data_IF_738582644618
#
_entry.id   IF_738582644618
#
_cell.length_a   1.000
_cell.length_b   1.000
_cell.length_c   1.000
_cell.angle_alpha   90.00
_cell.angle_beta   90.00
_cell.angle_gamma   90.00
#
_symmetry.space_group_name_H-M   'P 1'
#
loop_
_entity.id
_entity.type
_entity.pdbx_description
1 polymer ?
#
# COMPACT_ATOMS: atom_id res chain seq x y z
N UNK A 1 -17.55 33.05 36.47
CA UNK A 1 -18.03 31.92 36.48
C UNK A 1 -18.56 31.56 35.42
N UNK A 2 -18.27 31.46 34.26
CA UNK A 2 -18.94 31.39 33.07
C UNK A 2 -19.30 30.20 32.23
N UNK A 3 -20.51 29.48 32.08
CA UNK A 3 -21.02 28.14 32.24
C UNK A 3 -20.87 27.91 30.19
N UNK A 4 -20.19 26.24 29.81
CA UNK A 4 -20.18 26.08 28.53
C UNK A 4 -21.44 25.79 27.60
N UNK A 5 -21.06 26.08 26.38
CA UNK A 5 -22.10 26.21 25.63
C UNK A 5 -21.99 24.45 25.22
N UNK A 6 -23.90 24.05 25.19
CA UNK A 6 -23.08 22.41 24.35
C UNK A 6 -23.11 22.83 22.89
N UNK A 7 -22.34 21.51 22.85
CA UNK A 7 -21.81 21.23 20.66
C UNK A 7 -23.00 20.39 20.02
N UNK A 8 -23.88 21.36 19.73
CA UNK A 8 -24.99 20.66 18.75
C UNK A 8 -24.04 19.50 17.19
N UNK A 9 -23.69 18.14 17.81
CA UNK A 9 -23.98 17.11 16.86
C UNK A 9 -24.85 17.16 15.48
N UNK A 10 -24.58 17.70 14.75
CA UNK A 10 -25.79 17.76 13.30
C UNK A 10 -24.26 17.02 12.70
N UNK A 11 -24.28 15.92 11.98
CA UNK A 11 -23.14 15.79 11.02
C UNK A 11 -22.90 14.61 10.23
N UNK A 12 -24.80 14.85 9.25
CA UNK A 12 -24.83 13.75 8.42
C UNK A 12 -25.02 14.69 7.42
N UNK A 13 -23.92 15.19 6.60
CA UNK A 13 -24.00 15.47 5.49
C UNK A 13 -24.70 14.33 4.30
N UNK A 14 -25.82 14.42 3.84
CA UNK A 14 -26.32 13.69 2.84
C UNK A 14 -25.62 14.20 1.55
N UNK A 15 -25.00 13.68 0.63
CA UNK A 15 -24.95 13.75 -0.36
C UNK A 15 -25.90 14.78 -1.32
N UNK A 16 -25.07 16.01 -1.97
CA UNK A 16 -26.56 16.89 -2.73
C UNK A 16 -26.90 15.93 -3.54
N UNK A 17 -28.27 15.44 -3.65
CA UNK A 17 -28.93 14.62 -4.38
C UNK A 17 -29.87 15.30 -5.17
N UNK A 18 -29.26 16.93 -4.93
CA UNK A 18 -30.29 17.81 -5.90
C UNK A 18 -29.65 18.55 -7.03
N UNK A 19 -30.17 17.72 -8.09
CA UNK A 19 -29.86 18.00 -9.30
C UNK A 19 -29.80 19.54 -9.74
N UNK A 20 -29.39 20.63 -10.31
CA UNK A 20 -29.96 21.71 -10.19
C UNK A 20 -31.11 21.48 -11.46
N UNK A 21 -31.94 22.11 -11.24
CA UNK A 21 -33.51 21.80 -11.93
C UNK A 21 -33.39 22.70 -13.25
N UNK A 22 -32.44 23.38 -13.59
CA UNK A 22 -32.53 23.99 -14.64
C UNK A 22 -31.26 23.83 -15.65
N UNK A 23 -31.59 22.62 -16.34
CA UNK A 23 -30.85 22.56 -17.43
C UNK A 23 -32.18 22.47 -18.37
N UNK A 24 -32.20 23.70 -19.48
CA UNK A 24 -32.97 24.48 -20.66
C UNK A 24 -32.83 23.23 -21.41
N UNK A 25 -33.63 22.35 -21.41
CA UNK A 25 -33.56 21.07 -22.54
C UNK A 25 -34.14 21.95 -23.91
N UNK A 26 -33.40 22.30 -24.82
CA UNK A 26 -33.62 23.34 -25.94
C UNK A 26 -34.65 21.56 -26.72
N UNK A 27 -35.79 21.71 -27.29
CA UNK A 27 -36.70 20.71 -28.05
C UNK A 27 -35.89 20.84 -28.86
N UNK A 28 -35.44 19.44 -29.44
CA UNK A 28 -34.30 19.10 -30.54
C UNK A 28 -32.95 18.99 -30.67
N UNK A 29 -32.70 19.27 -29.27
CA UNK A 29 -31.38 18.80 -28.90
C UNK A 29 -31.39 17.60 -28.60
N UNK A 30 -32.13 16.82 -26.96
CA UNK A 30 -32.11 15.85 -26.80
C UNK A 30 -32.88 14.95 -27.77
N UNK A 31 -31.60 14.14 -28.27
CA UNK A 31 -32.07 13.29 -29.20
C UNK A 31 -31.99 12.29 -28.72
N UNK A 32 -33.01 11.48 -28.16
CA UNK A 32 -33.22 10.40 -27.41
C UNK A 32 -32.79 9.53 -28.36
N UNK A 33 -32.45 9.46 -29.18
CA UNK A 33 -31.45 8.23 -30.73
C UNK A 33 -30.29 7.64 -29.80
N UNK A 34 -30.15 6.51 -30.22
CA UNK A 34 -28.66 5.59 -29.58
C UNK A 34 -27.65 6.72 -30.08
N UNK A 35 -26.94 7.15 -29.09
CA UNK A 35 -25.44 7.95 -28.97
C UNK A 35 -24.38 6.91 -30.19
N UNK A 36 -24.15 7.93 -31.22
CA UNK A 36 -23.47 7.64 -32.47
C UNK A 36 -21.79 7.87 -32.01
N UNK A 37 -20.69 7.18 -32.38
CA UNK A 37 -19.29 7.71 -32.18
C UNK A 37 -18.96 8.78 -32.49
N UNK A 38 -19.86 9.61 -33.31
CA UNK A 38 -19.09 10.90 -33.14
C UNK A 38 -19.39 11.95 -32.17
N UNK A 39 -21.00 11.49 -31.56
CA UNK A 39 -21.07 12.50 -30.80
C UNK A 39 -20.18 12.39 -29.66
N UNK A 40 -19.10 11.73 -29.12
CA UNK A 40 -18.47 11.31 -27.74
C UNK A 40 -17.40 12.52 -28.46
N UNK A 41 -17.11 13.07 -27.06
CA UNK A 41 -15.98 13.96 -27.73
C UNK A 41 -14.55 13.29 -28.14
N UNK A 42 -13.59 13.67 -28.46
CA UNK A 42 -12.71 12.88 -29.19
C UNK A 42 -11.71 12.14 -27.99
N UNK A 43 -11.99 13.04 -27.12
CA UNK A 43 -10.79 12.29 -25.68
C UNK A 43 -11.27 11.26 -24.95
N UNK A 44 -12.75 10.72 -25.23
CA UNK A 44 -13.50 9.96 -24.75
C UNK A 44 -13.54 8.22 -25.03
N UNK A 45 -12.25 8.31 -25.95
CA UNK A 45 -11.84 6.83 -26.55
C UNK A 45 -10.70 6.41 -25.38
N UNK A 46 -11.29 5.89 -24.33
CA UNK A 46 -9.75 4.56 -23.64
C UNK A 46 -9.80 3.43 -24.44
N UNK A 47 -8.60 3.22 -25.14
CA UNK A 47 -7.95 2.03 -25.59
C UNK A 47 -8.20 0.94 -24.58
N UNK A 48 -8.49 -0.18 -23.93
CA UNK A 48 -8.12 -1.43 -23.43
C UNK A 48 -7.29 -1.99 -23.68
N UNK A 49 -6.22 -1.94 -23.42
CA UNK A 49 -5.12 -2.78 -23.60
C UNK A 49 -5.25 -4.31 -22.71
N UNK A 50 -5.70 -5.00 -23.21
CA UNK A 50 -5.29 -6.40 -22.92
C UNK A 50 -4.27 -6.94 -22.63
N UNK A 51 -3.12 -6.90 -22.35
CA UNK A 51 -1.90 -7.43 -22.04
C UNK A 51 -2.33 -9.17 -21.52
N UNK A 52 -1.74 -9.71 -22.47
CA UNK A 52 -2.55 -11.33 -22.67
C UNK A 52 -1.95 -11.97 -21.03
N UNK A 53 -2.73 -12.93 -20.75
CA UNK A 53 -2.73 -13.63 -19.16
C UNK A 53 -1.17 -13.69 -18.66
N UNK A 54 -1.44 -13.20 -17.18
CA UNK A 54 -1.21 -13.65 -16.22
C UNK A 54 0.08 -12.96 -15.67
N UNK A 55 0.54 -11.92 -16.84
CA UNK A 55 1.74 -11.21 -16.33
C UNK A 55 1.07 -10.10 -15.50
N UNK A 56 1.66 -9.45 -14.46
CA UNK A 56 1.20 -8.36 -13.53
C UNK A 56 2.00 -7.40 -14.01
N UNK A 57 1.91 -6.62 -14.73
CA UNK A 57 2.67 -5.33 -15.00
C UNK A 57 2.78 -4.67 -13.83
N UNK A 58 3.92 -4.32 -13.40
CA UNK A 58 4.37 -3.46 -12.32
C UNK A 58 4.65 -2.07 -13.53
N UNK A 59 3.72 -1.22 -13.27
CA UNK A 59 4.10 0.01 -13.72
C UNK A 59 4.31 1.10 -12.68
N UNK A 60 5.32 2.04 -12.79
CA UNK A 60 5.72 2.72 -11.85
C UNK A 60 7.08 2.18 -10.86
N UNK A 61 6.79 0.92 -10.86
CA UNK A 61 8.25 0.97 -10.13
C UNK A 61 9.42 0.23 -10.91
N UNK A 62 10.84 1.02 -11.19
CA UNK A 62 12.09 0.71 -12.26
C UNK A 62 12.59 -0.73 -11.77
N UNK A 63 12.33 -1.07 -10.50
CA UNK A 63 12.97 -2.18 -9.77
C UNK A 63 12.46 -2.40 -9.21
N UNK A 64 10.94 -3.38 -8.75
CA UNK A 64 10.41 -3.95 -7.67
C UNK A 64 11.23 -5.03 -7.63
N UNK A 65 11.60 -5.28 -6.72
CA UNK A 65 12.30 -6.77 -5.90
C UNK A 65 11.07 -7.68 -5.57
N UNK A 66 11.64 -9.15 -6.44
CA UNK A 66 10.46 -9.93 -6.07
C UNK A 66 11.32 -10.99 -4.64
N UNK A 67 12.54 -11.07 -4.69
CA UNK A 67 12.60 -12.42 -3.95
C UNK A 67 14.26 -12.22 -3.15
N UNK A 68 14.49 -12.67 -2.18
CA UNK A 68 16.42 -12.83 -2.11
C UNK A 68 16.87 -13.79 -1.85
N UNK A 69 17.44 -14.13 -3.04
CA UNK A 69 18.37 -15.27 -3.10
C UNK A 69 19.43 -15.55 -2.22
N UNK A 70 20.00 -14.91 -1.64
CA UNK A 70 21.48 -15.02 -0.98
C UNK A 70 21.84 -13.99 -0.18
N UNK A 71 22.63 -14.31 0.79
CA UNK A 71 23.47 -13.19 2.25
C UNK A 71 24.95 -13.44 1.87
N UNK A 72 26.19 -12.15 1.68
CA UNK A 72 27.31 -12.85 1.88
C UNK A 72 27.71 -11.26 3.00
N UNK A 73 29.00 -10.78 3.10
CA UNK A 73 29.74 -10.16 4.03
C UNK A 73 30.97 -10.12 3.10
N UNK A 74 30.61 -8.85 2.86
CA UNK A 74 31.79 -8.10 1.92
C UNK A 74 32.21 -6.54 2.60
N UNK A 75 33.56 -6.59 2.67
CA UNK A 75 34.52 -5.46 3.27
C UNK A 75 33.23 -4.92 4.74
N UNK A 76 33.09 -6.02 5.85
CA UNK A 76 32.72 -5.92 6.70
C UNK A 76 30.76 -5.59 6.62
N UNK A 77 30.07 -5.17 5.44
CA UNK A 77 28.85 -4.71 5.20
C UNK A 77 28.45 -5.99 4.75
N UNK A 78 27.25 -5.88 5.50
CA UNK A 78 26.23 -7.33 4.49
C UNK A 78 25.40 -7.21 3.56
N UNK A 79 25.69 -7.59 2.68
CA UNK A 79 24.87 -7.79 1.30
C UNK A 79 23.60 -8.64 1.05
N UNK A 80 23.43 -8.33 0.19
CA UNK A 80 21.99 -9.77 -0.25
C UNK A 80 21.81 -9.29 -1.41
N UNK A 81 21.84 -10.69 -2.18
CA UNK A 81 21.45 -10.89 -3.43
C UNK A 81 20.10 -11.18 -3.81
N UNK A 82 19.78 -9.86 -4.84
CA UNK A 82 17.65 -9.86 -4.72
C UNK A 82 17.60 -9.94 -6.29
N UNK A 83 16.75 -10.65 -6.58
CA UNK A 83 15.67 -10.68 -7.70
C UNK A 83 14.85 -9.70 -8.04
N UNK A 84 14.88 -9.14 -9.44
CA UNK A 84 14.08 -8.10 -9.56
C UNK A 84 12.79 -8.74 -10.81
N UNK A 85 11.72 -7.64 -10.72
CA UNK A 85 10.65 -8.49 -11.64
C UNK A 85 11.39 -8.05 -12.87
N UNK A 86 12.28 -7.59 -13.26
CA UNK A 86 13.13 -7.71 -14.51
C UNK A 86 14.20 -8.74 -14.78
N UNK A 87 13.71 -9.93 -13.57
CA UNK A 87 14.63 -11.17 -13.72
C UNK A 87 15.97 -11.13 -13.63
N UNK A 88 16.48 -10.11 -13.11
CA UNK A 88 18.07 -10.00 -12.82
C UNK A 88 18.07 -9.74 -11.45
N UNK A 89 19.48 -10.23 -11.01
CA UNK A 89 19.74 -10.52 -9.91
C UNK A 89 20.89 -9.54 -9.49
N UNK A 90 20.76 -8.41 -8.45
CA UNK A 90 21.89 -7.66 -8.04
C UNK A 90 21.93 -7.82 -6.33
N UNK A 91 23.43 -7.00 -6.18
CA UNK A 91 24.15 -7.25 -4.54
C UNK A 91 23.43 -6.45 -4.60
N UNK A 92 23.04 -6.04 -2.96
CA UNK A 92 22.57 -4.60 -2.35
C UNK A 92 23.15 -4.79 -1.34
N UNK A 93 23.63 -3.63 -0.59
CA UNK A 93 23.57 -3.07 0.88
C UNK A 93 22.03 -3.53 1.31
N UNK A 94 22.34 -3.73 3.35
CA UNK A 94 20.99 -4.45 3.97
C UNK A 94 20.79 -2.71 4.12
N UNK A 95 21.55 -1.52 4.25
CA UNK A 95 20.95 -0.03 4.18
C UNK A 95 20.16 0.31 3.63
N UNK A 96 20.22 -0.12 2.07
CA UNK A 96 19.22 0.35 0.92
C UNK A 96 18.07 -0.66 0.80
N UNK A 97 18.49 -1.56 1.50
CA UNK A 97 17.03 -2.71 1.16
C UNK A 97 15.95 -2.46 2.87
N UNK A 98 16.75 -2.08 3.69
CA UNK A 98 15.85 -1.95 5.02
C UNK A 98 14.73 -1.06 4.92
N UNK A 99 15.06 -0.16 4.31
CA UNK A 99 13.34 0.97 4.37
C UNK A 99 12.26 0.26 3.37
N UNK A 100 12.29 -0.59 2.67
CA UNK A 100 11.35 -1.04 1.60
C UNK A 100 11.13 -2.16 1.61
N UNK A 101 12.00 -3.11 1.64
CA UNK A 101 11.97 -4.90 1.63
C UNK A 101 12.37 -5.61 3.13
N UNK A 102 12.11 -4.83 4.30
CA UNK A 102 12.24 -5.66 5.65
C UNK A 102 11.69 -6.90 5.69
N UNK A 103 10.11 -6.80 4.85
CA UNK A 103 9.90 -8.24 5.19
C UNK A 103 10.53 -9.29 4.54
N UNK A 104 11.15 -9.20 3.66
CA UNK A 104 12.00 -10.08 2.36
C UNK A 104 12.95 -10.50 2.90
N UNK A 105 13.54 -9.12 3.07
CA UNK A 105 15.21 -10.40 4.20
C UNK A 105 14.55 -11.04 5.48
N UNK A 106 13.70 -10.68 6.47
CA UNK A 106 13.17 -11.87 7.32
C UNK A 106 12.49 -12.56 7.37
N UNK A 107 11.87 -12.97 5.95
CA UNK A 107 11.36 -14.21 5.64
C UNK A 107 12.75 -15.28 4.87
N UNK A 108 13.81 -14.71 3.94
CA UNK A 108 14.62 -15.25 4.16
C UNK A 108 15.86 -15.80 4.88
N UNK A 109 16.08 -14.85 6.04
CA UNK A 109 16.99 -15.44 7.61
C UNK A 109 16.14 -16.37 8.27
N UNK A 110 14.47 -16.26 8.23
CA UNK A 110 14.00 -17.16 8.89
C UNK A 110 13.97 -18.89 7.82
N UNK A 111 13.51 -18.42 6.70
CA UNK A 111 13.58 -19.75 6.14
C UNK A 111 15.14 -20.08 6.06
N UNK A 112 16.46 -19.31 6.46
CA UNK A 112 17.96 -20.31 6.39
C UNK A 112 18.03 -20.51 7.79
N UNK A 113 17.43 -20.18 8.89
CA UNK A 113 17.30 -20.56 10.17
C UNK A 113 16.36 -21.82 10.37
N UNK A 114 15.49 -21.91 9.73
CA UNK A 114 14.78 -23.21 9.73
C UNK A 114 15.55 -24.29 8.92
N UNK A 115 16.21 -24.04 7.98
CA UNK A 115 17.26 -25.05 7.30
C UNK A 115 18.44 -25.25 8.11
N UNK A 116 18.93 -24.67 9.18
CA UNK A 116 19.85 -24.73 10.01
C UNK A 116 19.42 -25.15 11.35
N UNK A 117 17.96 -25.34 11.44
CA UNK A 117 17.86 -25.57 12.94
C UNK A 117 17.39 -25.11 14.22
N UNK A 118 17.89 -23.58 13.66
CA UNK A 118 17.49 -22.89 14.71
C UNK A 118 15.86 -22.51 15.01
N UNK A 119 15.46 -22.30 16.54
CA UNK A 119 14.10 -22.05 16.77
C UNK A 119 14.19 -20.22 15.75
N UNK A 120 12.41 -20.35 15.69
CA UNK A 120 11.84 -18.83 14.64
C UNK A 120 12.36 -17.74 16.17
N UNK A 121 12.91 -16.89 15.27
CA UNK A 121 12.94 -15.17 16.35
C UNK A 121 11.54 -15.47 16.72
N UNK A 122 11.15 -15.15 17.52
CA UNK A 122 9.72 -15.49 18.67
C UNK A 122 10.43 -13.71 18.64
N UNK A 123 9.45 -13.27 18.54
CA UNK A 123 8.90 -11.68 19.39
C UNK A 123 9.15 -12.24 21.19
N UNK A 124 9.62 -12.34 22.13
CA UNK A 124 9.48 -12.74 23.35
C UNK A 124 8.33 -12.22 24.18
N UNK A 125 7.15 -13.81 24.02
CA UNK A 125 6.15 -13.22 25.06
C UNK A 125 5.84 -12.19 26.29
N UNK A 126 6.99 -12.08 27.00
CA UNK A 126 7.56 -11.68 27.66
C UNK A 126 7.64 -9.89 28.15
N UNK A 127 7.89 -10.10 26.47
CA UNK A 127 7.69 -7.72 26.30
C UNK A 127 6.15 -7.80 26.39
N UNK A 128 5.26 -8.39 26.02
CA UNK A 128 3.84 -7.94 25.74
C UNK A 128 3.12 -7.69 27.42
N UNK A 129 3.86 -8.86 28.47
CA UNK A 129 3.42 -8.49 29.57
C UNK A 129 4.31 -7.33 30.37
N UNK A 130 5.51 -7.41 30.39
CA UNK A 130 5.99 -6.05 30.55
C UNK A 130 5.59 -4.60 30.32
N UNK A 131 4.58 -4.51 29.09
CA UNK A 131 4.10 -3.14 28.36
C UNK A 131 2.94 -3.27 28.81
N UNK A 132 2.38 -4.40 29.65
CA UNK A 132 1.25 -4.04 30.66
C UNK A 132 0.91 -3.60 31.92
N UNK A 133 2.29 -4.03 32.30
CA UNK A 133 2.93 -3.57 34.12
C UNK A 133 3.02 -1.57 34.10
N UNK A 134 2.50 -1.26 32.78
CA UNK A 134 3.02 0.59 32.51
C UNK A 134 2.04 1.35 32.41
N UNK A 135 0.89 0.97 32.80
CA UNK A 135 -0.21 1.60 33.36
C UNK A 135 -0.96 1.63 34.52
N UNK A 136 -1.41 3.03 35.84
CA UNK A 136 -1.62 3.54 36.35
C UNK A 136 -1.89 3.24 37.61
N UNK A 137 -0.68 2.73 38.33
CA UNK A 137 -0.75 2.96 40.04
C UNK A 137 0.64 3.56 40.64
N UNK A 138 0.69 4.74 41.45
CA UNK A 138 1.83 5.27 42.16
C UNK A 138 2.77 5.98 41.63
N UNK A 139 2.37 6.95 40.75
CA UNK A 139 3.25 8.31 41.37
C UNK A 139 2.56 9.32 42.74
N UNK A 140 3.00 8.50 43.41
CA UNK A 140 3.62 9.58 44.98
C UNK A 140 4.22 9.54 45.32
N UNK A 141 4.84 11.01 44.97
CA UNK A 141 5.83 11.73 45.30
C UNK A 141 5.58 12.39 46.43
#
# INVERSE_FOLDING_TARGET
MARPMPYRRNGRRPFPNEVPEEIETLPGVDDDGPLDEDDLPATSFVERITIGCEETAFTGVTNAILQILAKRVKNYQQQYSVLTASYETYWRSTTSLLPTYEALIRSYEDEQRREDGWPELRRSARMVEANASVDEDELLF
#
